data_IF_147164980568
#
_entry.id   IF_147164980568
#
_cell.length_a   1.000
_cell.length_b   1.000
_cell.length_c   1.000
_cell.angle_alpha   90.00
_cell.angle_beta   90.00
_cell.angle_gamma   90.00
#
_symmetry.space_group_name_H-M   'P 1'
#
loop_
_entity.id
_entity.type
_entity.pdbx_description
1 polymer ?
#
# COMPACT_ATOMS: atom_id res chain seq x y z
N UNK A 1 17.80 33.73 5.52
CA UNK A 1 15.78 33.88 4.34
C UNK A 1 14.59 33.76 5.36
N UNK A 2 13.93 34.12 5.43
CA UNK A 2 12.99 34.37 6.44
C UNK A 2 11.79 33.40 6.00
N UNK A 3 11.44 32.09 6.52
CA UNK A 3 10.46 31.06 6.22
C UNK A 3 8.83 32.43 6.00
N UNK A 4 8.44 32.45 4.96
CA UNK A 4 7.11 33.18 5.28
C UNK A 4 6.22 32.21 5.39
N UNK A 5 5.29 33.00 6.59
CA UNK A 5 4.14 32.03 7.17
C UNK A 5 3.16 31.95 5.88
N UNK A 6 3.27 30.89 5.46
CA UNK A 6 1.90 30.83 4.80
C UNK A 6 0.78 30.53 5.59
N UNK A 7 -0.21 31.45 5.53
CA UNK A 7 -1.55 31.43 5.92
C UNK A 7 -2.58 30.26 5.61
N UNK A 8 -2.98 29.76 6.69
CA UNK A 8 -3.87 28.29 6.39
C UNK A 8 -5.10 28.55 5.05
N UNK A 9 -5.44 29.92 5.37
CA UNK A 9 -6.52 30.29 3.60
C UNK A 9 -5.69 30.14 2.37
N UNK A 10 -4.64 30.19 2.02
CA UNK A 10 -3.93 29.85 1.03
C UNK A 10 -3.20 28.14 0.93
N UNK A 11 -3.43 27.87 2.05
CA UNK A 11 -3.78 26.03 2.26
C UNK A 11 -5.00 25.79 1.46
N UNK A 12 -5.74 26.00 2.52
CA UNK A 12 -7.17 26.04 1.90
C UNK A 12 -7.56 26.00 0.24
N UNK A 13 -7.40 27.48 -0.24
CA UNK A 13 -7.19 27.48 -1.80
C UNK A 13 -6.77 26.63 -2.41
N UNK A 14 -5.43 26.37 -2.22
CA UNK A 14 -4.47 25.28 -3.17
C UNK A 14 -4.32 24.17 -2.77
N UNK A 15 -5.60 22.98 -1.63
CA UNK A 15 -5.39 21.84 -1.29
C UNK A 15 -7.23 21.53 -1.74
N UNK A 16 -8.23 22.53 -1.78
CA UNK A 16 -9.12 22.23 -2.49
C UNK A 16 -9.42 22.09 -3.61
N UNK A 17 -8.35 22.78 -4.89
CA UNK A 17 -8.14 23.18 -5.91
C UNK A 17 -8.12 22.01 -6.82
N UNK A 18 -7.55 20.56 -6.35
CA UNK A 18 -7.13 19.60 -6.92
C UNK A 18 -7.36 18.51 -5.73
N UNK A 19 -8.53 17.40 -6.25
CA UNK A 19 -8.26 16.25 -5.17
C UNK A 19 -8.09 15.37 -6.11
N UNK A 20 -6.89 14.19 -5.39
CA UNK A 20 -6.66 12.87 -5.87
C UNK A 20 -7.28 11.96 -6.02
N UNK A 21 -8.45 11.50 -6.75
CA UNK A 21 -8.98 10.29 -6.60
C UNK A 21 -8.30 9.20 -6.88
N UNK A 22 -8.02 8.30 -5.46
CA UNK A 22 -7.07 7.13 -5.27
C UNK A 22 -7.48 6.04 -5.40
N UNK A 23 -7.59 4.63 -5.65
CA UNK A 23 -7.81 3.41 -5.87
C UNK A 23 -7.58 2.86 -4.41
N UNK A 24 -8.12 2.10 -3.32
CA UNK A 24 -7.44 1.30 -2.18
C UNK A 24 -7.66 0.22 -1.54
N UNK A 25 -7.20 -0.85 -2.46
CA UNK A 25 -7.80 -1.91 -2.83
C UNK A 25 -8.94 -2.25 -3.28
N UNK A 26 -9.95 -2.21 -2.83
CA UNK A 26 -11.57 -2.25 -3.80
C UNK A 26 -12.33 -0.83 -3.39
N UNK A 27 -11.63 0.02 -2.95
CA UNK A 27 -12.43 1.09 -2.26
C UNK A 27 -11.61 2.20 -3.17
N UNK A 28 -12.42 3.10 -3.14
CA UNK A 28 -11.98 4.71 -3.45
C UNK A 28 -12.18 5.53 -2.39
N UNK A 29 -11.40 6.82 -2.31
CA UNK A 29 -11.01 8.01 -1.65
C UNK A 29 -10.45 8.97 -1.87
N UNK A 30 -11.06 10.37 -2.10
CA UNK A 30 -10.19 11.22 -2.21
C UNK A 30 -9.25 12.11 -1.47
N UNK A 31 -8.55 12.57 -1.77
CA UNK A 31 -7.07 12.91 -0.76
C UNK A 31 -6.87 14.19 -1.31
N UNK A 32 -6.33 15.28 -0.53
CA UNK A 32 -5.81 16.67 -1.06
C UNK A 32 -4.44 15.76 -2.15
N UNK A 33 -4.68 17.20 -3.43
CA UNK A 33 -3.27 16.64 -3.78
C UNK A 33 -2.02 16.89 -3.89
N UNK A 34 -1.05 16.60 -2.96
CA UNK A 34 0.09 16.27 -3.02
C UNK A 34 1.06 15.71 -2.66
N UNK A 35 2.28 15.19 -3.65
CA UNK A 35 3.28 14.25 -3.62
C UNK A 35 2.88 12.45 -2.97
N UNK A 36 2.39 11.71 -3.75
CA UNK A 36 2.28 10.43 -2.68
C UNK A 36 3.73 10.15 -3.01
N UNK A 37 3.51 9.50 -1.78
CA UNK A 37 5.53 9.14 -1.02
C UNK A 37 5.69 7.73 -1.33
N UNK A 38 4.91 6.55 -0.81
CA UNK A 38 4.59 5.27 -1.19
C UNK A 38 3.31 4.97 -1.45
N UNK A 39 3.69 3.63 -1.67
CA UNK A 39 2.38 2.91 -1.44
C UNK A 39 2.99 1.11 -1.29
N UNK A 40 2.25 0.32 -0.46
CA UNK A 40 2.75 -1.26 -0.56
C UNK A 40 0.85 -1.44 -0.76
N UNK A 41 1.25 -2.51 -2.07
CA UNK A 41 0.41 -3.09 -2.49
C UNK A 41 0.92 -4.85 -2.26
N UNK A 42 0.16 -5.51 -1.71
CA UNK A 42 -0.21 -6.76 -1.58
C UNK A 42 -1.28 -7.13 -1.87
N UNK A 43 -1.39 -8.57 -2.16
CA UNK A 43 -2.08 -9.50 -2.73
C UNK A 43 -1.61 -10.98 -3.25
N UNK A 44 -2.33 -11.83 -1.95
CA UNK A 44 -2.21 -13.04 -1.25
C UNK A 44 -0.87 -13.34 -1.47
N UNK A 45 -0.14 -12.41 -0.30
CA UNK A 45 1.63 -12.71 0.21
C UNK A 45 2.43 -12.00 -0.94
N UNK A 46 1.67 -11.90 -2.63
CA UNK A 46 2.72 -11.18 -2.99
C UNK A 46 2.37 -9.59 -2.37
N UNK A 47 3.74 -9.25 -2.13
CA UNK A 47 3.80 -7.64 -2.78
C UNK A 47 4.15 -7.14 -4.06
N UNK A 48 3.55 -6.28 -4.63
CA UNK A 48 3.38 -5.45 -5.78
C UNK A 48 4.66 -4.06 -5.29
N UNK A 49 5.75 -4.14 -6.70
CA UNK A 49 6.28 -2.76 -6.56
C UNK A 49 5.85 -2.03 -8.11
N UNK A 50 5.80 -1.02 -8.19
CA UNK A 50 6.14 -0.09 -9.54
C UNK A 50 7.30 0.10 -9.67
N UNK A 51 7.53 -0.26 -11.01
CA UNK A 51 8.93 0.09 -11.20
C UNK A 51 8.45 1.45 -12.43
N UNK A 52 9.19 2.40 -12.59
CA UNK A 52 8.24 3.71 -12.67
C UNK A 52 8.99 3.87 -14.14
N UNK A 53 7.98 4.17 -14.74
CA UNK A 53 8.63 5.36 -16.40
C UNK A 53 9.50 4.34 -17.29
N UNK A 54 9.20 2.76 -17.55
CA UNK A 54 10.43 2.14 -18.50
C UNK A 54 9.33 2.30 -19.92
N UNK A 55 10.09 2.22 -20.89
CA UNK A 55 9.63 2.07 -22.19
C UNK A 55 9.94 0.18 -22.50
N UNK A 56 9.36 -0.56 -22.93
CA UNK A 56 9.63 -2.33 -23.23
C UNK A 56 11.11 -2.26 -23.50
N UNK A 57 11.63 -1.41 -24.01
CA UNK A 57 13.27 -1.88 -24.79
C UNK A 57 14.16 -1.32 -23.28
N UNK A 58 13.80 -0.56 -22.29
CA UNK A 58 14.29 -0.11 -21.05
C UNK A 58 14.18 -1.15 -20.40
N UNK A 59 12.70 -1.55 -20.05
CA UNK A 59 12.30 -2.74 -19.27
C UNK A 59 13.00 -4.19 -19.53
N UNK A 60 13.18 -4.76 -21.15
CA UNK A 60 13.98 -5.88 -21.42
C UNK A 60 15.33 -6.15 -20.76
N UNK A 61 15.98 -4.82 -20.83
CA UNK A 61 17.66 -4.14 -20.04
C UNK A 61 17.64 -4.52 -18.54
N UNK A 62 16.34 -4.10 -18.00
CA UNK A 62 16.30 -4.61 -16.48
C UNK A 62 16.35 -5.59 -16.30
N UNK A 63 15.63 -7.01 -17.06
CA UNK A 63 15.16 -8.08 -16.97
C UNK A 63 16.93 -8.95 -17.23
N UNK A 64 17.29 -8.34 -18.05
CA UNK A 64 18.50 -9.02 -18.43
C UNK A 64 19.76 -8.56 -17.52
N UNK A 65 19.75 -7.30 -17.33
CA UNK A 65 20.74 -7.23 -15.96
C UNK A 65 20.66 -7.60 -14.78
N UNK A 66 19.17 -7.84 -14.59
CA UNK A 66 18.73 -8.96 -13.66
C UNK A 66 19.16 -10.32 -13.32
N UNK A 67 18.82 -11.29 -14.96
CA UNK A 67 19.38 -11.58 -14.87
C UNK A 67 21.06 -12.30 -14.94
N UNK A 68 21.75 -11.41 -15.10
CA UNK A 68 23.75 -11.45 -15.09
C UNK A 68 23.73 -11.49 -13.36
N UNK A 69 22.96 -10.50 -12.74
CA UNK A 69 23.16 -9.73 -11.55
C UNK A 69 23.15 -11.25 -10.44
N UNK A 70 21.93 -12.27 -11.08
CA UNK A 70 21.55 -13.49 -10.25
C UNK A 70 22.65 -14.41 -11.00
N UNK A 71 22.81 -14.45 -11.64
CA UNK A 71 24.00 -15.43 -12.31
C UNK A 71 25.17 -15.01 -11.57
N UNK A 72 25.92 -13.96 -10.49
CA UNK A 72 27.09 -13.46 -10.52
C UNK A 72 27.01 -13.98 -8.88
N UNK A 73 25.85 -14.67 -7.77
CA UNK A 73 25.91 -14.38 -7.00
C UNK A 73 26.37 -15.75 -6.69
N UNK A 74 27.57 -15.61 -5.70
CA UNK A 74 27.76 -17.25 -5.29
C UNK A 74 26.82 -17.95 -4.95
N UNK A 75 26.84 -18.98 -5.85
CA UNK A 75 26.17 -20.36 -5.19
C UNK A 75 27.28 -21.83 -4.21
N UNK A 76 26.60 -22.06 -3.65
CA UNK A 76 27.41 -22.79 -2.71
C UNK A 76 27.85 -24.15 -3.56
N UNK A 77 29.10 -24.47 -3.50
CA UNK A 77 29.01 -25.71 -4.62
C UNK A 77 28.18 -26.97 -4.13
N UNK A 78 27.71 -27.37 -5.57
CA UNK A 78 26.31 -28.27 -5.74
C UNK A 78 25.30 -28.46 -6.01
N UNK A 79 24.86 -26.80 -5.44
CA UNK A 79 23.71 -25.89 -5.87
C UNK A 79 23.83 -25.37 -7.25
N UNK A 80 22.81 -25.26 -8.28
CA UNK A 80 22.33 -24.30 -9.19
C UNK A 80 21.39 -23.35 -9.14
N UNK A 81 21.85 -22.09 -9.43
CA UNK A 81 21.30 -20.72 -9.85
C UNK A 81 20.19 -20.87 -10.75
N UNK A 82 19.50 -21.88 -10.26
CA UNK A 82 18.09 -22.39 -11.96
C UNK A 82 17.50 -21.33 -12.14
N UNK A 83 17.69 -20.31 -12.88
CA UNK A 83 17.34 -19.56 -13.85
C UNK A 83 16.15 -20.36 -14.84
N UNK A 84 14.54 -20.29 -14.05
CA UNK A 84 13.66 -20.50 -15.38
C UNK A 84 12.90 -19.21 -16.10
N UNK A 85 13.25 -19.22 -17.28
CA UNK A 85 12.37 -18.22 -17.92
C UNK A 85 10.81 -19.01 -18.63
N UNK A 86 9.46 -18.21 -18.10
CA UNK A 86 8.67 -18.55 -19.09
C UNK A 86 8.16 -17.35 -19.45
N UNK A 87 8.58 -16.89 -20.86
CA UNK A 87 7.94 -15.67 -21.36
C UNK A 87 6.95 -16.30 -22.23
N UNK A 88 6.04 -15.34 -21.68
CA UNK A 88 4.71 -15.33 -22.07
C UNK A 88 4.60 -14.40 -22.96
N UNK A 89 3.62 -14.45 -23.93
CA UNK A 89 2.82 -13.40 -24.67
C UNK A 89 2.81 -11.94 -24.12
N UNK A 90 3.05 -10.40 -24.73
CA UNK A 90 2.93 -9.39 -24.31
C UNK A 90 4.14 -8.88 -22.91
N UNK A 91 4.86 -9.57 -23.10
CA UNK A 91 6.79 -8.98 -22.45
C UNK A 91 6.40 -8.85 -20.74
N UNK A 92 5.53 -10.22 -20.37
CA UNK A 92 5.56 -10.55 -19.01
C UNK A 92 6.99 -11.89 -18.87
N UNK A 93 7.23 -11.25 -17.40
CA UNK A 93 8.38 -12.34 -16.80
C UNK A 93 8.57 -12.82 -15.47
N UNK A 94 8.83 -14.35 -15.72
CA UNK A 94 9.13 -14.84 -14.44
C UNK A 94 10.60 -15.26 -14.52
N UNK A 95 11.18 -14.94 -12.76
CA UNK A 95 12.24 -15.31 -12.71
C UNK A 95 12.30 -15.87 -11.31
N UNK A 96 12.47 -16.92 -11.26
CA UNK A 96 13.20 -17.74 -10.34
C UNK A 96 14.56 -17.91 -9.43
N UNK A 97 14.92 -18.46 -8.69
CA UNK A 97 16.70 -18.14 -8.62
C UNK A 97 16.15 -18.52 -6.74
N UNK A 98 17.80 -18.83 -6.26
CA UNK A 98 18.24 -19.12 -4.89
C UNK A 98 18.47 -17.93 -4.61
N UNK A 99 17.98 -17.77 -3.35
CA UNK A 99 18.56 -17.08 -2.26
C UNK A 99 19.77 -16.84 -2.24
N UNK A 100 20.89 -16.10 -1.93
CA UNK A 100 22.74 -16.24 -1.52
C UNK A 100 22.95 -15.13 -0.97
N UNK A 101 23.59 -15.22 0.16
CA UNK A 101 23.67 -14.55 1.25
C UNK A 101 23.78 -15.49 2.53
N UNK A 102 24.86 -15.54 3.71
CA UNK A 102 25.15 -16.15 4.75
C UNK A 102 23.89 -16.30 5.75
N UNK A 103 22.76 -15.79 5.86
CA UNK A 103 21.80 -16.01 6.70
C UNK A 103 20.61 -16.81 5.55
N UNK A 104 20.89 -17.45 4.78
CA UNK A 104 19.32 -18.25 4.30
C UNK A 104 19.77 -18.71 2.94
N UNK A 105 20.58 -19.88 3.39
CA UNK A 105 20.93 -20.47 2.04
C UNK A 105 20.35 -21.82 1.35
N UNK A 106 19.01 -21.77 2.19
CA UNK A 106 17.85 -22.43 1.75
C UNK A 106 16.51 -22.27 0.85
N UNK A 107 16.72 -20.53 0.60
CA UNK A 107 15.25 -19.94 0.15
C UNK A 107 15.43 -19.81 -1.28
N UNK A 108 14.25 -20.31 -2.19
CA UNK A 108 13.43 -19.63 -3.60
C UNK A 108 12.98 -18.26 -3.18
N UNK A 109 13.55 -17.11 -4.33
CA UNK A 109 12.62 -16.33 -4.83
C UNK A 109 11.95 -16.58 -6.03
N UNK A 110 10.68 -15.59 -6.13
CA UNK A 110 10.14 -15.77 -7.33
C UNK A 110 9.91 -14.20 -7.52
N UNK A 111 10.30 -13.75 -8.44
CA UNK A 111 10.22 -12.34 -8.63
C UNK A 111 8.99 -12.10 -10.41
N UNK A 112 8.14 -11.99 -10.15
CA UNK A 112 7.21 -11.78 -11.04
C UNK A 112 7.54 -10.33 -11.85
N UNK A 113 7.22 -10.27 -13.47
CA UNK A 113 7.34 -8.92 -14.15
C UNK A 113 6.46 -8.62 -14.89
N UNK A 114 5.28 -7.46 -15.01
CA UNK A 114 4.18 -7.87 -15.75
C UNK A 114 3.82 -6.38 -16.22
N UNK A 115 3.89 -6.49 -17.42
CA UNK A 115 2.77 -5.59 -18.29
C UNK A 115 1.73 -5.83 -18.11
N UNK A 116 0.41 -4.92 -17.81
CA UNK A 116 -0.82 -4.11 -17.79
C UNK A 116 -1.08 -3.92 -19.03
N UNK A 117 -1.86 -4.82 -19.92
CA UNK A 117 -2.48 -4.85 -21.37
C UNK A 117 -2.34 -3.45 -21.92
N UNK A 118 -1.38 -3.14 -22.90
CA UNK A 118 -1.95 -1.68 -23.09
C UNK A 118 -0.97 -0.39 -22.89
N UNK A 119 -0.82 -0.53 -21.47
CA UNK A 119 -0.14 0.39 -20.78
C UNK A 119 1.15 -0.27 -20.52
N UNK A 120 2.06 0.15 -20.97
CA UNK A 120 3.38 0.37 -19.80
C UNK A 120 3.95 0.53 -18.60
N UNK A 121 3.12 -0.48 -17.53
CA UNK A 121 3.29 -0.09 -16.02
C UNK A 121 3.63 -1.89 -15.65
N UNK A 122 5.21 -1.44 -14.98
CA UNK A 122 5.45 -2.74 -14.62
C UNK A 122 5.54 -2.85 -12.89
N UNK A 123 5.00 -4.17 -13.06
CA UNK A 123 5.54 -4.37 -11.39
C UNK A 123 6.19 -5.86 -11.32
N UNK A 124 7.54 -5.09 -10.14
CA UNK A 124 8.29 -6.01 -9.56
C UNK A 124 7.50 -7.21 -8.61
N UNK A 125 7.62 -8.17 -8.56
CA UNK A 125 6.59 -9.06 -7.29
C UNK A 125 7.51 -9.93 -6.61
N UNK A 126 7.21 -10.44 -5.31
CA UNK A 126 7.92 -11.13 -4.17
C UNK A 126 6.66 -11.50 -3.33
N UNK A 127 7.13 -12.89 -2.53
CA UNK A 127 6.51 -13.63 -1.67
C UNK A 127 6.93 -12.44 -0.15
N UNK A 128 5.79 -12.61 0.72
CA UNK A 128 6.11 -11.33 1.79
C UNK A 128 7.29 -11.57 2.53
N UNK A 129 8.04 -12.81 2.98
CA UNK A 129 8.99 -13.12 3.18
C UNK A 129 10.25 -13.51 2.35
N UNK A 130 10.52 -12.93 0.87
CA UNK A 130 10.94 -12.70 -0.16
C UNK A 130 11.40 -14.14 -0.78
N UNK A 131 11.25 -15.47 -0.18
CA UNK A 131 11.74 -16.38 0.18
C UNK A 131 11.13 -17.62 0.18
N UNK A 132 10.60 -18.73 0.15
CA UNK A 132 10.39 -20.04 0.39
C UNK A 132 11.31 -20.98 1.04
N UNK A 133 10.87 -21.53 2.20
CA UNK A 133 11.75 -22.01 3.46
C UNK A 133 11.98 -23.53 2.56
N UNK A 134 13.42 -24.22 2.19
CA UNK A 134 13.62 -25.26 2.26
C UNK A 134 13.53 -26.28 3.51
N UNK A 135 12.40 -27.15 3.51
CA UNK A 135 12.40 -28.78 3.85
C UNK A 135 11.77 -29.71 2.43
N UNK A 136 12.35 -30.23 2.13
CA UNK A 136 12.42 -30.54 0.90
C UNK A 136 10.95 -31.31 0.86
N UNK A 137 10.37 -31.45 1.81
CA UNK A 137 8.63 -32.55 1.53
C UNK A 137 7.54 -31.08 1.69
N UNK A 138 7.95 -30.14 2.05
CA UNK A 138 6.88 -29.03 2.48
C UNK A 138 7.06 -27.85 0.87
N UNK A 139 8.25 -28.54 0.23
CA UNK A 139 8.81 -26.77 -0.82
C UNK A 139 8.15 -27.30 -2.34
N UNK A 140 7.90 -28.89 -2.51
CA UNK A 140 6.79 -28.73 -3.87
C UNK A 140 5.57 -28.01 -3.81
N UNK A 141 4.63 -28.51 -3.03
CA UNK A 141 3.22 -27.64 -2.59
C UNK A 141 3.37 -26.24 -2.25
N UNK A 142 4.51 -25.76 -1.74
CA UNK A 142 4.30 -24.28 -1.25
C UNK A 142 4.77 -23.55 -2.77
N UNK A 143 5.92 -23.93 -3.40
CA UNK A 143 6.62 -23.41 -4.32
C UNK A 143 5.53 -23.45 -5.37
N UNK A 144 4.82 -24.72 -5.65
CA UNK A 144 3.92 -24.62 -6.87
C UNK A 144 2.71 -24.02 -6.32
N UNK A 145 2.13 -23.99 -5.61
CA UNK A 145 1.13 -22.72 -5.12
C UNK A 145 1.53 -21.29 -5.15
N UNK A 146 3.02 -21.09 -4.40
CA UNK A 146 3.58 -19.42 -4.92
C UNK A 146 3.26 -19.09 -6.41
N UNK A 147 4.59 -20.06 -6.73
CA UNK A 147 4.02 -20.14 -8.55
C UNK A 147 3.23 -19.84 -9.12
N UNK A 148 2.57 -20.79 -9.01
CA UNK A 148 0.95 -20.76 -9.49
C UNK A 148 0.47 -19.60 -9.23
N UNK A 149 0.54 -18.89 -8.30
CA UNK A 149 -0.44 -17.60 -7.78
C UNK A 149 0.31 -16.12 -8.51
N UNK A 150 1.81 -16.25 -9.01
CA UNK A 150 2.71 -15.67 -9.41
C UNK A 150 2.59 -15.42 -10.79
N UNK A 151 2.16 -16.80 -11.10
CA UNK A 151 1.96 -17.04 -12.81
C UNK A 151 0.66 -16.61 -13.20
N UNK A 152 -0.24 -16.71 -12.25
CA UNK A 152 -1.87 -16.10 -12.86
C UNK A 152 -1.94 -14.85 -12.72
N UNK A 153 -1.31 -14.03 -11.75
CA UNK A 153 -1.40 -13.00 -11.91
C UNK A 153 -1.52 -11.85 -13.01
N UNK A 154 -0.60 -12.37 -14.48
CA UNK A 154 -0.69 -12.21 -15.47
C UNK A 154 -2.53 -12.43 -16.28
N UNK A 155 -2.76 -13.48 -16.28
CA UNK A 155 -4.21 -13.61 -16.77
C UNK A 155 -5.07 -12.66 -16.31
N UNK A 156 -5.05 -11.94 -14.83
CA UNK A 156 -5.58 -11.37 -14.47
C UNK A 156 -5.31 -10.05 -14.34
N UNK A 157 -4.58 -9.18 -14.68
CA UNK A 157 -3.66 -8.00 -14.37
C UNK A 157 -4.09 -7.12 -15.80
N UNK A 158 -5.30 -5.74 -15.18
CA UNK A 158 -5.82 -4.93 -16.89
C UNK A 158 -5.19 -3.66 -16.76
N UNK A 159 -5.27 -3.15 -17.38
CA UNK A 159 -5.10 -1.43 -17.04
C UNK A 159 -6.95 -1.03 -17.13
N UNK A 160 -6.57 -0.18 -15.57
CA UNK A 160 -7.92 0.82 -15.19
C UNK A 160 -8.70 1.34 -16.76
N UNK A 161 -7.81 1.61 -17.64
CA UNK A 161 -8.59 2.56 -19.17
C UNK A 161 -8.87 1.20 -19.89
N UNK A 162 -8.44 0.18 -20.04
CA UNK A 162 -9.32 -0.57 -20.42
C UNK A 162 -11.01 -1.02 -20.54
N UNK A 163 -11.76 -0.17 -21.48
CA UNK A 163 -12.86 -0.39 -21.59
C UNK A 163 -13.87 -1.44 -20.94
N UNK A 164 -12.89 -2.34 -20.99
CA UNK A 164 -13.54 -3.71 -19.89
C UNK A 164 -14.13 -2.96 -18.66
N UNK A 165 -15.82 -3.74 -18.07
CA UNK A 165 -16.01 -3.23 -16.47
C UNK A 165 -15.44 -4.09 -16.20
N UNK A 166 -14.75 -4.06 -14.97
CA UNK A 166 -13.91 -4.85 -14.12
C UNK A 166 -14.74 -4.87 -12.60
N UNK A 167 -15.42 -5.86 -12.41
CA UNK A 167 -16.68 -5.46 -11.41
C UNK A 167 -16.01 -6.06 -10.29
N UNK A 168 -14.82 -6.43 -10.10
CA UNK A 168 -13.97 -7.37 -9.21
C UNK A 168 -13.01 -6.91 -9.17
N UNK A 169 -12.10 -6.20 -8.68
CA UNK A 169 -10.72 -6.03 -8.78
C UNK A 169 -9.89 -5.46 -7.49
N UNK A 170 -8.44 -5.80 -7.34
CA UNK A 170 -7.77 -5.19 -6.60
C UNK A 170 -6.86 -4.34 -7.22
N UNK A 171 -6.77 -2.91 -6.92
CA UNK A 171 -5.97 -1.55 -7.31
C UNK A 171 -4.79 -1.61 -7.02
N UNK A 172 -3.59 -1.45 -8.23
CA UNK A 172 -2.09 -0.90 -8.20
C UNK A 172 -2.40 0.39 -8.15
N UNK A 173 -1.03 0.81 -7.60
CA UNK A 173 -0.63 2.34 -8.55
C UNK A 173 -0.72 2.18 -9.97
N UNK A 174 -0.46 3.38 -10.38
CA UNK A 174 -0.29 3.37 -12.02
C UNK A 174 -1.41 2.84 -12.89
N UNK A 175 -2.96 3.49 -11.88
CA UNK A 175 -4.24 2.54 -12.97
C UNK A 175 -3.99 1.04 -13.65
N UNK A 176 -3.49 0.32 -12.52
CA UNK A 176 -3.93 -1.19 -12.93
C UNK A 176 -4.23 -1.84 -11.64
N UNK A 177 -4.77 -3.30 -12.45
CA UNK A 177 -6.04 -3.40 -11.69
C UNK A 177 -6.20 -5.45 -11.61
N UNK A 178 -5.77 -6.01 -10.78
CA UNK A 178 -6.24 -7.40 -11.09
C UNK A 178 -7.40 -8.08 -10.42
N UNK A 179 -8.08 -8.76 -11.70
CA UNK A 179 -9.58 -9.34 -11.61
C UNK A 179 -9.77 -10.24 -10.66
N UNK A 180 -10.47 -10.28 -9.51
CA UNK A 180 -10.79 -11.03 -8.78
C UNK A 180 -12.13 -12.04 -8.91
N UNK A 181 -11.44 -13.51 -9.06
CA UNK A 181 -12.68 -14.23 -10.17
C UNK A 181 -13.84 -14.81 -9.27
N UNK A 182 -13.20 -15.27 -7.23
CA UNK A 182 -13.80 -15.32 -6.36
C UNK A 182 -14.24 -15.14 -5.05
N UNK A 183 -14.89 -15.05 -4.37
CA UNK A 183 -15.09 -14.45 -3.23
C UNK A 183 -14.25 -14.92 -2.10
N UNK A 184 -13.36 -15.60 -2.19
CA UNK A 184 -12.02 -16.52 -0.88
C UNK A 184 -11.51 -15.19 -0.46
N UNK A 185 -11.05 -15.45 1.10
CA UNK A 185 -10.37 -14.80 1.66
C UNK A 185 -8.79 -14.70 1.15
N UNK A 186 -9.07 -13.53 0.29
CA UNK A 186 -7.20 -13.10 0.12
C UNK A 186 -6.62 -12.52 1.04
N UNK A 187 -5.54 -12.79 1.10
CA UNK A 187 -4.74 -12.19 2.03
C UNK A 187 -4.03 -10.92 1.44
N UNK A 188 -4.81 -9.98 1.13
CA UNK A 188 -4.65 -8.53 0.59
C UNK A 188 -4.72 -7.26 1.86
N UNK A 189 -3.39 -6.76 1.01
CA UNK A 189 -3.97 -4.94 1.88
C UNK A 189 -3.22 -4.17 0.77
N UNK A 190 -3.67 -3.05 0.36
CA UNK A 190 -3.26 -1.78 0.30
C UNK A 190 -2.81 -0.57 1.60
N UNK A 191 -2.17 -0.10 1.27
CA UNK A 191 -1.37 0.95 2.18
C UNK A 191 -0.97 1.99 1.65
N UNK A 192 -1.39 3.06 1.46
CA UNK A 192 -0.99 4.55 0.71
C UNK A 192 -0.71 5.77 1.55
N UNK A 193 0.66 5.92 1.77
CA UNK A 193 0.71 6.81 2.10
C UNK A 193 1.07 8.62 1.66
N UNK A 194 0.52 9.29 2.24
CA UNK A 194 0.43 11.11 1.63
C UNK A 194 1.48 11.90 2.67
N UNK A 195 2.22 12.53 2.19
CA UNK A 195 3.13 13.78 2.40
C UNK A 195 2.64 15.15 1.46
N UNK A 196 2.18 16.50 2.52
CA UNK A 196 1.88 17.50 1.88
C UNK A 196 2.79 18.57 2.06
N UNK A 197 3.61 19.20 1.17
CA UNK A 197 4.21 20.52 1.81
C UNK A 197 3.44 21.29 2.30
N UNK A 198 2.33 21.54 2.78
CA UNK A 198 1.56 21.69 3.39
C UNK A 198 1.51 21.64 5.08
N UNK A 199 1.51 20.29 5.03
CA UNK A 199 1.59 19.56 6.56
C UNK A 199 2.06 18.73 7.28
N UNK A 200 2.85 19.05 8.54
CA UNK A 200 4.05 17.91 8.58
C UNK A 200 4.05 17.03 9.16
N UNK A 201 2.59 16.30 9.20
CA UNK A 201 2.38 14.46 9.32
C UNK A 201 2.27 14.11 7.65
N UNK A 202 1.29 13.32 8.18
CA UNK A 202 0.76 12.40 6.90
C UNK A 202 -0.88 11.44 6.96
N UNK A 203 -1.35 11.37 5.98
CA UNK A 203 -2.76 10.64 5.10
C UNK A 203 -2.06 9.23 5.32
N UNK A 204 -2.69 8.73 5.96
CA UNK A 204 -2.27 6.78 5.74
C UNK A 204 -4.20 6.46 5.20
N UNK A 205 -4.38 5.64 4.35
CA UNK A 205 -5.27 4.75 4.12
C UNK A 205 -4.86 3.28 3.41
N UNK A 206 -5.49 2.52 4.08
CA UNK A 206 -5.34 0.73 4.49
C UNK A 206 -6.32 0.23 4.56
N UNK A 207 -6.39 -0.28 3.47
CA UNK A 207 -7.45 -1.43 3.44
C UNK A 207 -7.12 -3.13 3.05
N UNK A 208 -7.57 -3.81 3.59
CA UNK A 208 -7.09 -5.18 2.74
C UNK A 208 -7.99 -6.24 4.29
N UNK A 209 -8.23 -7.59 3.85
CA UNK A 209 -8.73 -8.17 4.44
C UNK A 209 -7.95 -9.24 5.60
N UNK A 210 -6.72 -8.98 5.98
CA UNK A 210 -5.88 -9.34 7.13
C UNK A 210 -5.01 -8.61 7.14
N UNK A 211 -5.31 -7.14 7.41
CA UNK A 211 -4.45 -5.95 8.22
C UNK A 211 -4.29 -6.33 9.35
N UNK A 212 -3.21 -6.70 10.15
CA UNK A 212 -3.56 -6.07 11.23
C UNK A 212 -3.60 -5.41 12.17
N UNK A 213 -4.20 -5.27 13.12
CA UNK A 213 -4.97 -3.64 14.20
C UNK A 213 -3.18 -3.17 14.22
N UNK A 214 -2.65 -2.03 13.37
CA UNK A 214 -1.96 -1.15 14.38
C UNK A 214 -2.51 0.19 15.32
N UNK A 215 -3.66 -0.15 15.58
CA UNK A 215 -4.62 0.55 16.76
C UNK A 215 -4.99 -0.27 17.91
N UNK A 216 -5.17 0.05 18.89
CA UNK A 216 -5.94 -0.36 19.86
C UNK A 216 -6.84 0.37 20.29
N UNK A 217 -8.00 0.91 20.84
CA UNK A 217 -8.43 1.81 20.99
C UNK A 217 -8.56 2.15 22.51
N UNK A 218 -9.25 1.09 22.74
CA UNK A 218 -8.75 0.56 24.38
C UNK A 218 -7.01 1.40 24.89
N UNK A 219 -6.39 1.04 24.33
CA UNK A 219 -4.97 1.22 24.71
C UNK A 219 -4.96 2.76 24.57
N UNK A 220 -5.22 3.64 23.73
CA UNK A 220 -5.17 4.85 23.10
C UNK A 220 -5.91 5.57 23.87
N UNK A 221 -6.78 5.10 24.92
CA UNK A 221 -7.60 6.06 26.45
C UNK A 221 -6.66 6.45 27.13
N UNK A 222 -5.45 5.58 27.61
CA UNK A 222 -4.57 5.42 28.53
C UNK A 222 -3.43 6.00 28.42
N UNK A 223 -2.93 6.59 27.14
CA UNK A 223 -1.52 7.22 27.34
C UNK A 223 -1.81 8.77 26.64
N UNK A 224 -3.09 9.11 26.86
CA UNK A 224 -3.42 10.28 25.78
C UNK A 224 -4.26 11.26 26.22
N UNK A 225 -3.65 12.85 26.05
CA UNK A 225 -4.99 13.79 26.30
C UNK A 225 -6.24 13.44 25.29
N UNK A 226 -7.23 12.43 25.41
CA UNK A 226 -8.32 11.94 24.23
C UNK A 226 -9.05 13.43 24.65
N UNK A 227 -9.44 13.25 23.31
CA UNK A 227 -10.66 14.28 22.59
C UNK A 227 -11.96 13.90 22.47
N UNK A 228 -12.26 12.94 21.80
CA UNK A 228 -13.10 12.21 21.15
C UNK A 228 -12.87 10.61 21.12
N UNK A 229 -13.93 9.64 21.37
CA UNK A 229 -14.20 8.50 20.77
C UNK A 229 -15.87 8.38 20.20
N UNK A 230 -15.57 8.00 19.22
CA UNK A 230 -17.29 7.83 18.58
C UNK A 230 -17.58 6.66 17.55
N UNK A 231 -18.62 6.08 18.05
CA UNK A 231 -18.99 4.67 16.34
C UNK A 231 -19.03 5.82 15.09
N UNK A 232 -19.09 5.72 14.68
CA UNK A 232 -19.33 6.42 13.02
C UNK A 232 -19.20 5.66 12.24
N UNK A 233 -20.51 5.52 10.92
CA UNK A 233 -21.49 4.72 10.09
C UNK A 233 -20.91 5.32 8.56
N UNK A 234 -20.04 4.94 7.58
CA UNK A 234 -19.27 5.58 6.77
C UNK A 234 -19.89 4.62 5.37
N UNK A 235 -20.82 5.21 4.70
CA UNK A 235 -20.99 4.57 3.58
C UNK A 235 -21.39 3.03 3.76
N UNK A 236 -21.82 2.93 4.72
CA UNK A 236 -22.08 1.29 4.99
C UNK A 236 -21.59 0.48 6.29
N UNK A 237 -20.26 0.83 6.34
CA UNK A 237 -19.37 0.49 7.43
C UNK A 237 -19.54 1.17 9.23
N UNK A 238 -19.95 0.37 9.90
CA UNK A 238 -19.98 1.03 10.91
C UNK A 238 -18.48 0.79 11.58
N UNK A 239 -17.69 1.95 11.87
CA UNK A 239 -16.39 2.06 12.26
C UNK A 239 -16.19 2.80 13.68
N UNK A 240 -15.15 2.63 14.35
CA UNK A 240 -14.77 3.87 15.55
C UNK A 240 -13.82 5.42 14.86
N UNK A 241 -14.42 5.99 15.00
CA UNK A 241 -13.91 7.35 15.03
C UNK A 241 -12.73 7.94 15.98
N UNK A 242 -11.94 7.95 16.23
CA UNK A 242 -11.15 8.72 17.28
C UNK A 242 -10.11 10.12 16.95
N UNK A 243 -10.40 11.12 17.92
CA UNK A 243 -9.64 12.41 17.86
C UNK A 243 -8.61 12.07 18.95
N UNK A 244 -6.69 12.40 18.52
CA UNK A 244 -6.09 12.13 19.59
C UNK A 244 -5.05 13.50 19.76
N UNK A 245 -4.75 13.79 20.68
CA UNK A 245 -3.60 14.97 20.47
C UNK A 245 -2.38 14.72 21.73
N UNK A 246 -1.28 14.02 21.26
CA UNK A 246 -0.38 13.39 22.07
C UNK A 246 0.59 14.59 22.19
N UNK A 247 1.45 15.01 23.49
CA UNK A 247 2.76 15.88 23.85
C UNK A 247 3.67 14.99 23.17
N UNK A 248 4.68 15.23 22.83
CA UNK A 248 5.86 14.60 22.80
C UNK A 248 6.88 15.66 22.85
N UNK A 249 7.84 14.94 23.24
CA UNK A 249 9.03 15.53 24.02
C UNK A 249 10.35 15.41 22.84
N UNK A 250 11.11 16.31 22.00
CA UNK A 250 12.19 15.51 21.44
C UNK A 250 12.76 16.48 21.08
N UNK A 251 14.49 16.47 21.31
CA UNK A 251 15.25 17.37 21.33
C UNK A 251 15.66 18.94 22.38
N UNK A 252 14.63 19.06 23.40
CA UNK A 252 14.24 19.85 24.52
C UNK A 252 13.16 20.93 23.54
N UNK A 253 12.92 20.17 22.76
CA UNK A 253 11.47 20.89 21.96
C UNK A 253 9.99 20.81 22.70
N UNK A 254 8.75 20.80 22.36
CA UNK A 254 8.23 20.37 23.05
C UNK A 254 7.28 20.64 21.77
N UNK A 255 6.51 19.21 21.36
CA UNK A 255 5.70 18.72 19.81
C UNK A 255 4.14 18.54 20.37
N UNK A 256 3.70 19.15 19.50
CA UNK A 256 2.27 18.01 19.72
C UNK A 256 1.59 17.44 18.41
N UNK A 257 1.54 16.15 18.62
CA UNK A 257 0.90 15.26 17.72
C UNK A 257 -1.05 15.41 17.72
N UNK A 258 -1.66 15.86 16.45
CA UNK A 258 -3.02 15.92 16.51
C UNK A 258 -3.71 14.45 15.63
N UNK A 259 -4.11 13.16 16.06
CA UNK A 259 -3.83 12.04 15.28
C UNK A 259 -5.70 11.86 15.13
N UNK A 260 -6.12 11.86 13.57
CA UNK A 260 -7.62 11.60 13.35
C UNK A 260 -7.49 10.16 12.72
N UNK A 261 -8.07 9.17 13.45
CA UNK A 261 -7.96 7.65 13.29
C UNK A 261 -9.70 7.44 12.81
N UNK A 262 -10.18 7.05 12.02
CA UNK A 262 -11.48 6.15 11.40
C UNK A 262 -11.02 4.84 11.09
N UNK A 263 -11.28 3.45 12.02
CA UNK A 263 -11.39 2.41 11.79
C UNK A 263 -12.27 1.31 11.74
N UNK A 264 -12.51 0.67 10.18
CA UNK A 264 -13.96 -0.29 10.37
C UNK A 264 -13.28 -1.67 10.54
N UNK A 265 -14.02 -2.47 11.20
CA UNK A 265 -13.37 -4.04 11.16
C UNK A 265 -14.59 -4.73 11.68
N UNK A 266 -14.59 -5.71 10.95
CA UNK A 266 -15.69 -6.50 10.68
C UNK A 266 -15.25 -8.04 10.62
N UNK A 267 -15.23 -8.94 11.60
CA UNK A 267 -14.18 -10.11 11.85
C UNK A 267 -14.80 -11.71 10.93
N UNK A 268 -15.01 -11.04 9.74
CA UNK A 268 -15.44 -12.29 9.21
C UNK A 268 -14.78 -12.65 7.91
N UNK A 269 -13.58 -12.35 7.46
CA UNK A 269 -12.61 -12.65 6.62
C UNK A 269 -13.45 -12.34 4.79
N UNK A 270 -14.48 -11.46 5.01
CA UNK A 270 -15.41 -11.63 3.76
C UNK A 270 -14.77 -10.24 2.84
N UNK A 271 -14.18 -10.46 1.55
CA UNK A 271 -13.60 -9.43 1.13
C UNK A 271 -14.32 -8.22 0.91
N UNK A 272 -15.24 -8.14 0.93
CA UNK A 272 -16.57 -6.84 0.90
C UNK A 272 -16.25 -6.09 2.17
N UNK A 273 -15.66 -6.31 3.17
CA UNK A 273 -15.91 -6.07 4.40
C UNK A 273 -14.46 -6.35 5.07
N UNK A 274 -13.26 -6.13 4.32
CA UNK A 274 -12.23 -5.59 4.65
C UNK A 274 -12.06 -4.45 5.98
N UNK A 275 -10.75 -4.85 6.69
CA UNK A 275 -10.49 -3.87 7.79
C UNK A 275 -9.69 -2.77 7.09
N UNK A 276 -10.82 -1.26 7.15
CA UNK A 276 -10.43 -0.11 6.70
C UNK A 276 -9.71 0.96 7.95
N UNK A 277 -8.57 1.74 7.34
CA UNK A 277 -7.73 2.11 8.56
C UNK A 277 -7.63 3.60 7.22
N UNK A 278 -8.38 4.60 8.07
CA UNK A 278 -7.99 6.29 7.51
C UNK A 278 -7.30 6.86 8.95
N UNK A 279 -6.17 7.42 8.48
CA UNK A 279 -5.68 8.01 9.37
C UNK A 279 -4.98 9.04 9.33
N UNK A 280 -5.31 10.26 9.75
CA UNK A 280 -4.71 11.93 9.62
C UNK A 280 -3.64 12.17 10.62
N UNK A 281 -2.52 12.35 10.69
CA UNK A 281 -1.83 12.92 11.48
C UNK A 281 -1.10 14.19 11.46
N UNK A 282 -0.72 14.83 12.13
CA UNK A 282 -0.10 16.49 12.09
C UNK A 282 0.35 16.74 13.67
N UNK A 283 1.88 17.37 12.89
CA UNK A 283 2.88 17.35 14.09
C UNK A 283 3.24 18.75 14.42
N UNK A 284 2.93 19.76 15.49
CA UNK A 284 3.20 20.76 15.60
C UNK A 284 3.88 21.49 16.78
N UNK A 285 4.66 23.03 16.81
CA UNK A 285 5.32 23.08 17.83
C UNK A 285 4.71 23.66 18.93
N UNK A 286 3.70 24.14 19.04
CA UNK A 286 3.04 25.23 19.96
C UNK A 286 1.87 23.91 20.57
N UNK A 287 1.55 24.45 21.77
CA UNK A 287 0.46 23.41 22.99
C UNK A 287 -1.26 23.69 21.52
N UNK A 288 -1.14 25.00 21.32
CA UNK A 288 -2.48 25.14 20.97
C UNK A 288 -2.05 24.99 18.81
N UNK A 289 -3.09 24.43 18.65
CA UNK A 289 -3.42 23.82 17.62
C UNK A 289 -4.62 25.41 17.95
N UNK A 290 -4.20 26.45 17.31
CA UNK A 290 -5.21 27.51 16.65
C UNK A 290 -6.98 26.58 16.97
N UNK A 291 -7.90 27.08 17.28
CA UNK A 291 -8.90 26.21 16.96
C UNK A 291 -9.51 26.44 15.78
N UNK A 292 -9.23 27.60 15.06
CA UNK A 292 -8.92 27.66 13.33
C UNK A 292 -8.60 25.98 12.72
N UNK A 293 -6.83 26.21 13.36
CA UNK A 293 -6.54 25.11 12.76
C UNK A 293 -7.24 23.87 13.16
N UNK A 294 -7.65 22.93 14.19
CA UNK A 294 -8.42 22.28 14.61
C UNK A 294 -9.45 22.00 13.39
N UNK A 295 -10.61 22.99 13.34
CA UNK A 295 -11.10 23.23 12.35
C UNK A 295 -11.18 22.72 10.82
N UNK A 296 -10.06 23.03 10.82
CA UNK A 296 -9.18 22.97 9.22
C UNK A 296 -8.75 21.19 9.24
N UNK A 297 -8.38 20.74 9.99
CA UNK A 297 -8.08 19.13 9.90
C UNK A 297 -9.17 18.52 10.59
N UNK A 298 -10.57 18.96 11.07
CA UNK A 298 -11.69 18.58 10.84
C UNK A 298 -12.19 18.51 9.71
N UNK A 299 -12.92 19.30 8.61
CA UNK A 299 -12.74 19.91 7.50
C UNK A 299 -12.00 18.78 6.60
N UNK A 300 -11.04 18.30 6.57
CA UNK A 300 -9.85 17.61 5.66
C UNK A 300 -10.40 16.43 5.87
N UNK A 301 -10.62 15.31 7.26
CA UNK A 301 -10.50 14.29 7.31
C UNK A 301 -12.14 13.92 7.53
N UNK A 302 -13.01 14.83 7.47
CA UNK A 302 -14.51 14.71 7.30
C UNK A 302 -14.62 14.59 5.79
N UNK A 303 -14.19 15.64 5.37
CA UNK A 303 -13.79 15.36 3.66
C UNK A 303 -13.17 14.12 2.83
N UNK A 304 -12.40 13.59 3.64
CA UNK A 304 -11.75 12.24 2.95
C UNK A 304 -12.94 11.13 3.45
N UNK A 305 -13.25 11.42 4.66
CA UNK A 305 -14.25 10.45 4.92
C UNK A 305 -15.59 10.17 4.23
N UNK A 306 -16.33 11.31 4.03
CA UNK A 306 -17.35 12.00 3.02
C UNK A 306 -17.04 11.35 1.72
N UNK A 307 -15.37 11.58 0.79
CA UNK A 307 -15.43 10.54 -0.55
C UNK A 307 -15.00 9.21 -0.32
N UNK A 308 -15.04 8.19 0.83
CA UNK A 308 -14.41 7.10 1.12
C UNK A 308 -16.18 6.18 0.26
N UNK A 309 -15.63 5.31 -0.86
CA UNK A 309 -16.76 4.87 -0.98
C UNK A 309 -16.27 2.98 -1.71
N UNK A 310 -17.34 1.88 -1.57
CA UNK A 310 -16.86 1.27 -2.35
C UNK A 310 -17.00 1.34 -4.21
N UNK A 311 -15.83 1.10 -5.00
CA UNK A 311 -15.80 1.04 -6.50
C UNK A 311 -16.39 -0.04 -6.55
#
# INVERSE_FOLDING_TARGET
MIEKNISFKDIDAKLTKKWLHICVERFSVKLPYSIINYSIHNYNNIKFELIPNQNINSFNALIDKRKREIKRLEVPKGLSSTIRREEKKLGSYLITFRSFGNKFPNYIAIEGYYLANNYIVFYKTYTKDGYLLENPEVLNDNFEKEYTSIKNIKDNLFCIFDKRKIDRGFCLENKAIIKIKEKQIQNSYVSVHFRNKYFRGYIRVKAGSNVKKDFNFEKLELENELIEISKCIINGYEGVLSKIVNKVYKNNTTFYNAEYLWGYEKANGDIDYPIIIINLKESFKSPYIQQKDKGELDKIFNNILASFHKR
#
